data_IF_310385732209
#
_entry.id   IF_310385732209
#
_cell.length_a   1.000
_cell.length_b   1.000
_cell.length_c   1.000
_cell.angle_alpha   90.00
_cell.angle_beta   90.00
_cell.angle_gamma   90.00
#
_symmetry.space_group_name_H-M   'P 1'
#
loop_
_entity.id
_entity.type
_entity.pdbx_description
1 polymer ?
#
# COMPACT_ATOMS: atom_id res chain seq x y z
N UNK A 1 -4.41 1.69 9.05
CA UNK A 1 -4.25 3.22 9.11
C UNK A 1 -3.13 3.69 9.28
N UNK A 2 -2.31 5.10 8.40
CA UNK A 2 -1.36 5.81 9.21
C UNK A 2 -1.58 6.29 10.23
N UNK A 3 -0.60 6.13 11.55
CA UNK A 3 -0.76 6.92 12.87
C UNK A 3 -0.65 8.11 12.50
N UNK A 4 -1.45 9.37 12.48
CA UNK A 4 -0.77 10.95 11.87
C UNK A 4 -1.36 11.53 13.34
N UNK A 5 -1.20 12.33 13.73
CA UNK A 5 -1.25 13.53 14.40
C UNK A 5 -2.47 14.27 13.96
N UNK A 6 -3.51 15.11 15.28
CA UNK A 6 -4.63 15.90 14.63
C UNK A 6 -4.09 16.85 13.29
N UNK A 7 -3.55 17.67 13.93
CA UNK A 7 -2.56 18.85 13.45
C UNK A 7 -1.87 18.51 11.79
N UNK A 8 -1.66 17.04 11.38
CA UNK A 8 -1.35 16.88 10.22
C UNK A 8 -2.61 16.35 9.48
N UNK A 9 -3.79 15.86 9.89
CA UNK A 9 -4.84 15.73 9.56
C UNK A 9 -5.64 17.24 9.28
N UNK A 10 -5.31 18.17 10.33
CA UNK A 10 -5.53 19.30 9.83
C UNK A 10 -5.49 19.59 8.32
N UNK A 11 -3.79 19.88 8.15
CA UNK A 11 -3.15 20.63 7.14
C UNK A 11 -3.75 19.49 5.92
N UNK A 12 -4.14 18.31 6.20
CA UNK A 12 -4.18 17.26 4.84
C UNK A 12 -5.36 17.80 4.20
N UNK A 13 -6.56 18.53 4.95
CA UNK A 13 -7.87 18.91 4.67
C UNK A 13 -7.40 20.49 4.20
N UNK A 14 -6.46 21.25 4.24
CA UNK A 14 -6.20 22.88 3.51
C UNK A 14 -6.24 22.28 1.99
N UNK A 15 -7.07 23.22 1.61
CA UNK A 15 -6.88 22.97 -0.33
C UNK A 15 -6.03 23.58 -0.54
N UNK A 16 -5.46 24.50 0.03
CA UNK A 16 -3.95 24.98 -0.98
C UNK A 16 -2.91 24.86 0.01
N UNK A 17 -1.69 24.86 -0.54
CA UNK A 17 0.03 24.85 -0.33
C UNK A 17 0.60 23.86 0.85
N UNK A 18 -0.26 22.76 0.86
CA UNK A 18 0.47 21.81 1.36
C UNK A 18 1.65 21.28 0.69
N UNK A 19 3.03 21.66 1.92
CA UNK A 19 4.33 21.44 1.47
C UNK A 19 4.72 20.26 1.81
N UNK A 20 4.80 19.15 1.34
CA UNK A 20 5.47 17.60 1.34
C UNK A 20 6.82 17.54 0.71
N UNK A 21 7.67 17.05 1.68
CA UNK A 21 9.10 16.59 1.72
C UNK A 21 9.41 15.36 1.87
N UNK A 22 9.73 14.93 0.84
CA UNK A 22 10.51 13.76 0.53
C UNK A 22 12.04 13.35 1.60
N UNK A 23 12.32 12.42 2.12
CA UNK A 23 12.96 11.90 2.90
C UNK A 23 13.49 10.38 2.44
N UNK A 24 14.66 10.28 2.62
CA UNK A 24 15.68 8.80 2.03
C UNK A 24 16.52 8.70 3.13
N UNK A 25 16.70 7.69 4.40
CA UNK A 25 17.62 7.18 4.85
C UNK A 25 18.09 5.71 4.32
N UNK A 26 19.13 5.52 3.78
CA UNK A 26 19.83 4.55 2.38
C UNK A 26 21.09 4.06 3.81
N UNK A 27 20.82 3.22 3.92
CA UNK A 27 22.14 1.92 4.53
C UNK A 27 22.77 0.80 3.44
N UNK A 28 23.48 1.49 2.91
CA UNK A 28 24.77 0.71 2.40
C UNK A 28 25.00 -0.64 2.92
N UNK A 29 25.24 -1.68 1.64
CA UNK A 29 25.86 -2.44 2.19
C UNK A 29 27.27 -3.04 3.31
N UNK A 30 28.12 -2.30 3.50
CA UNK A 30 28.88 -1.16 4.22
C UNK A 30 28.80 -1.15 5.35
N UNK A 31 27.35 -0.77 5.78
CA UNK A 31 26.42 -0.16 6.93
C UNK A 31 26.94 1.58 6.86
N UNK A 32 27.07 1.84 5.76
CA UNK A 32 27.21 3.60 5.70
C UNK A 32 25.69 3.89 5.40
N UNK A 33 25.36 5.02 6.32
CA UNK A 33 23.94 5.52 6.16
C UNK A 33 24.19 6.65 5.63
N UNK A 34 23.09 7.06 4.62
CA UNK A 34 23.07 8.31 4.14
C UNK A 34 21.61 8.87 4.47
N UNK A 35 21.27 10.24 4.81
CA UNK A 35 20.03 10.72 5.28
C UNK A 35 20.04 11.61 4.08
N UNK A 36 19.08 11.79 2.72
CA UNK A 36 18.79 12.36 2.13
C UNK A 36 17.47 13.26 2.92
N UNK A 37 17.47 14.35 1.82
CA UNK A 37 16.40 15.63 1.88
C UNK A 37 15.69 15.83 0.56
N UNK A 38 14.69 16.72 0.59
CA UNK A 38 14.74 17.80 -0.52
C UNK A 38 15.75 18.39 -1.29
N UNK A 39 17.06 18.50 -0.61
CA UNK A 39 18.33 19.37 -1.12
C UNK A 39 18.99 18.27 -1.79
N UNK A 40 18.79 17.29 -1.51
CA UNK A 40 19.59 15.83 -2.24
C UNK A 40 18.79 15.16 -3.40
N UNK A 41 17.79 15.49 -2.85
CA UNK A 41 16.85 14.16 -3.78
C UNK A 41 16.00 15.36 -4.88
N UNK A 42 16.30 15.02 -6.56
CA UNK A 42 16.11 15.90 -7.37
C UNK A 42 14.25 16.14 -7.45
N UNK A 43 14.06 17.30 -7.62
CA UNK A 43 12.79 17.84 -7.15
C UNK A 43 11.49 17.23 -8.24
N UNK A 44 10.50 16.74 -7.91
CA UNK A 44 9.49 15.60 -8.60
C UNK A 44 10.45 14.60 -8.75
N UNK A 45 11.12 13.83 -8.49
CA UNK A 45 11.83 12.22 -8.78
C UNK A 45 11.08 11.36 -8.28
N UNK A 46 10.82 11.61 -6.77
CA UNK A 46 10.37 11.04 -5.71
C UNK A 46 8.87 10.44 -5.72
N UNK A 47 8.78 9.18 -6.48
CA UNK A 47 7.71 8.73 -6.64
C UNK A 47 7.15 7.17 -6.01
N UNK A 48 6.29 6.98 -6.06
CA UNK A 48 5.80 5.59 -5.07
C UNK A 48 5.02 4.71 -5.96
N UNK A 49 5.15 3.76 -6.59
CA UNK A 49 4.08 3.31 -7.32
C UNK A 49 3.25 2.42 -6.52
N UNK A 50 2.37 2.03 -6.05
CA UNK A 50 1.61 1.29 -4.97
C UNK A 50 0.33 1.02 -5.60
N UNK A 51 0.40 -0.91 -5.86
CA UNK A 51 -0.70 -1.05 -6.85
C UNK A 51 -1.24 -2.43 -5.88
N UNK A 52 -2.62 -2.83 -5.87
CA UNK A 52 -2.63 -3.94 -5.17
C UNK A 52 -3.14 -5.12 -6.25
N UNK A 53 -2.83 -4.98 -7.50
CA UNK A 53 -2.66 -5.70 -8.67
C UNK A 53 -1.78 -5.21 -9.88
N UNK A 54 -1.06 -5.82 -10.53
CA UNK A 54 -0.44 -5.90 -11.69
C UNK A 54 -0.83 -5.10 -12.84
N UNK A 55 -2.06 -5.46 -12.87
CA UNK A 55 -2.92 -5.09 -14.39
C UNK A 55 -4.04 -4.02 -14.29
N UNK A 56 -4.04 -3.31 -12.90
CA UNK A 56 -5.14 -1.91 -12.91
C UNK A 56 -6.63 -2.97 -12.31
N UNK A 57 -6.46 -4.76 -12.63
CA UNK A 57 -8.14 -4.96 -12.46
C UNK A 57 -7.85 -5.81 -10.87
N UNK A 58 -8.98 -6.17 -10.99
CA UNK A 58 -9.64 -6.91 -9.34
C UNK A 58 -9.14 -8.19 -9.76
N UNK A 59 -8.07 -8.81 -8.60
CA UNK A 59 -7.69 -10.16 -8.79
C UNK A 59 -7.12 -10.25 -7.29
N UNK A 60 -7.69 -11.39 -7.22
CA UNK A 60 -7.24 -12.30 -6.20
C UNK A 60 -6.03 -13.48 -5.92
N UNK A 61 -5.52 -13.33 -4.77
CA UNK A 61 -4.21 -13.59 -4.91
C UNK A 61 -3.26 -12.90 -5.36
N UNK A 62 -3.45 -11.52 -5.71
CA UNK A 62 -2.65 -10.80 -6.04
C UNK A 62 -1.50 -10.46 -5.06
N UNK A 63 0.04 -10.82 -5.44
CA UNK A 63 1.22 -10.32 -4.63
C UNK A 63 1.95 -9.68 -5.39
N UNK A 64 2.12 -8.32 -5.23
CA UNK A 64 2.82 -7.21 -5.97
C UNK A 64 3.54 -6.14 -5.45
N UNK A 65 4.78 -6.38 -5.39
CA UNK A 65 5.76 -5.48 -5.10
C UNK A 65 5.26 -3.61 -5.02
N UNK A 66 5.63 -3.31 -3.88
CA UNK A 66 5.42 -1.46 -4.18
C UNK A 66 6.43 -1.11 -4.53
N UNK A 67 6.49 -0.57 -5.64
CA UNK A 67 7.46 0.67 -6.36
C UNK A 67 8.27 2.15 -6.12
N UNK A 68 9.79 2.01 -5.82
CA UNK A 68 9.59 3.34 -4.83
C UNK A 68 10.75 3.87 -6.23
N UNK A 69 10.98 4.93 -6.92
CA UNK A 69 12.37 5.62 -7.55
C UNK A 69 11.68 7.11 -7.67
N UNK A 70 13.81 7.33 -7.11
CA UNK A 70 13.59 8.68 -7.23
C UNK A 70 15.32 9.51 -7.51
N UNK A 71 15.49 9.83 -7.83
CA UNK A 71 17.28 10.67 -8.64
C UNK A 71 17.40 11.36 -7.26
N UNK A 72 19.03 11.10 -7.13
CA UNK A 72 19.83 12.11 -6.19
C UNK A 72 20.21 13.17 -7.32
N UNK A 73 20.82 14.01 -6.72
CA UNK A 73 21.51 15.21 -6.99
C UNK A 73 22.33 14.40 -7.00
N UNK A 74 23.69 14.61 -8.03
CA UNK A 74 25.07 14.69 -7.87
C UNK A 74 26.02 15.30 -8.72
N UNK A 75 25.58 16.71 -8.84
CA UNK A 75 26.01 17.63 -8.93
C UNK A 75 27.58 17.90 -8.82
N UNK A 76 27.69 17.62 -7.36
CA UNK A 76 29.32 17.78 -7.04
C UNK A 76 29.71 16.38 -6.76
N UNK A 77 29.55 15.56 -7.32
CA UNK A 77 30.06 14.36 -7.36
C UNK A 77 30.31 13.78 -5.79
N UNK A 78 29.10 14.16 -4.93
CA UNK A 78 29.55 13.44 -3.16
C UNK A 78 28.94 12.49 -3.30
N UNK A 79 28.23 11.79 -4.22
CA UNK A 79 27.59 10.31 -4.24
C UNK A 79 28.67 9.06 -4.96
N UNK A 80 28.81 9.43 -5.76
CA UNK A 80 29.88 8.75 -6.77
C UNK A 80 30.32 7.79 -6.32
N UNK A 81 30.94 8.17 -5.43
CA UNK A 81 31.85 6.72 -4.14
C UNK A 81 31.02 5.67 -3.83
N UNK A 82 29.73 5.69 -3.61
CA UNK A 82 28.74 4.51 -3.06
C UNK A 82 28.31 3.99 -4.11
N UNK A 83 28.54 2.63 -3.39
CA UNK A 83 27.54 1.60 -4.16
C UNK A 83 26.33 1.49 -3.54
N UNK A 84 24.94 1.65 -4.26
CA UNK A 84 23.47 1.72 -3.71
C UNK A 84 23.25 0.43 -4.31
N UNK A 85 24.00 -0.71 -4.80
CA UNK A 85 23.22 -1.88 -5.69
C UNK A 85 22.37 -2.63 -3.96
N UNK A 86 21.48 -3.31 -3.98
CA UNK A 86 20.99 -3.53 -2.86
C UNK A 86 20.91 -2.83 -1.54
N UNK A 87 21.41 -1.21 -1.12
CA UNK A 87 20.99 -0.64 -0.26
C UNK A 87 19.34 -0.89 0.14
N UNK A 88 19.82 -0.80 1.62
CA UNK A 88 18.09 -1.03 2.38
C UNK A 88 17.91 1.20 2.74
N UNK A 89 16.62 0.96 2.16
CA UNK A 89 15.48 2.70 2.30
C UNK A 89 14.51 2.52 3.19
N UNK A 90 14.74 3.33 3.95
CA UNK A 90 13.63 3.93 4.96
C UNK A 90 13.07 5.28 4.04
N UNK A 91 11.96 4.97 3.49
CA UNK A 91 11.37 5.93 2.93
C UNK A 91 10.19 6.91 3.82
N UNK A 92 10.08 7.85 3.66
CA UNK A 92 9.48 8.94 4.86
C UNK A 92 8.90 9.87 3.52
N UNK A 93 7.91 10.53 3.81
CA UNK A 93 6.90 11.37 3.34
C UNK A 93 6.67 12.44 5.04
N UNK A 94 7.27 13.66 4.76
CA UNK A 94 7.10 14.79 5.44
C UNK A 94 5.85 16.06 4.80
N UNK A 95 4.86 16.30 5.91
CA UNK A 95 4.28 17.90 5.59
C UNK A 95 4.64 18.42 6.64
N UNK A 96 4.68 19.61 6.32
CA UNK A 96 5.22 20.73 7.31
C UNK A 96 3.59 21.47 7.63
N UNK A 97 3.70 21.84 9.28
CA UNK A 97 2.39 21.63 9.47
C UNK A 97 2.09 23.42 9.79
N UNK A 98 0.82 23.98 10.31
CA UNK A 98 1.21 25.22 10.24
C UNK A 98 1.96 25.86 10.89
N UNK A 99 1.84 25.39 12.33
CA UNK A 99 3.24 25.41 13.24
C UNK A 99 4.47 26.03 12.43
N UNK A 100 4.59 25.66 11.42
CA UNK A 100 6.31 25.03 10.31
C UNK A 100 7.50 24.14 11.19
N UNK A 101 6.43 23.33 11.84
CA UNK A 101 6.94 22.29 12.13
C UNK A 101 6.97 21.19 10.78
N UNK A 102 7.54 19.85 10.85
CA UNK A 102 7.64 18.70 9.63
C UNK A 102 7.08 17.42 10.57
N UNK A 103 5.98 16.54 10.38
CA UNK A 103 5.82 15.70 10.84
C UNK A 103 6.01 14.68 9.60
N UNK A 104 6.72 13.36 9.92
CA UNK A 104 7.56 12.91 8.75
C UNK A 104 6.52 11.07 8.82
N UNK A 105 6.41 10.65 7.90
CA UNK A 105 5.53 9.59 8.05
C UNK A 105 6.58 8.65 7.53
N UNK A 106 6.63 7.68 7.81
CA UNK A 106 7.27 6.39 7.30
C UNK A 106 6.05 5.93 5.87
N UNK A 107 7.04 6.10 4.92
CA UNK A 107 5.94 5.17 3.50
C UNK A 107 6.49 4.14 3.15
N UNK A 108 7.35 3.58 3.53
CA UNK A 108 7.81 2.26 3.48
C UNK A 108 9.33 1.61 3.75
N UNK A 109 9.89 0.35 3.37
CA UNK A 109 10.93 -0.08 3.48
C UNK A 109 11.13 -0.79 2.27
N UNK A 110 12.08 -0.76 1.38
CA UNK A 110 12.57 -0.91 0.38
C UNK A 110 14.04 -1.71 -0.04
N UNK A 111 14.13 -2.14 -0.87
CA UNK A 111 15.85 -1.48 -0.97
C UNK A 111 15.83 -1.86 -2.89
N UNK A 112 17.71 -1.41 -2.77
CA UNK A 112 17.46 -0.54 -4.19
C UNK A 112 17.90 -1.88 -5.56
N UNK A 113 17.15 -1.95 -6.51
CA UNK A 113 16.97 -2.96 -7.38
C UNK A 113 18.08 -2.54 -8.69
N UNK A 114 18.00 -1.34 -8.55
CA UNK A 114 18.93 -0.58 -10.24
C UNK A 114 19.22 0.34 -9.98
N UNK A 115 20.87 0.99 -9.69
CA UNK A 115 20.82 2.45 -9.70
C UNK A 115 21.06 2.12 -11.00
N UNK A 116 21.31 3.36 -11.35
CA UNK A 116 21.55 4.60 -12.53
C UNK A 116 22.63 5.47 -12.49
N UNK A 117 23.87 5.36 -12.76
CA UNK A 117 24.45 6.83 -12.74
C UNK A 117 24.75 7.27 -14.06
N UNK A 118 24.37 8.77 -13.88
CA UNK A 118 24.44 9.89 -14.88
C UNK A 118 25.62 10.85 -14.90
N UNK A 119 26.02 10.71 -14.40
CA UNK A 119 27.14 11.78 -13.91
C UNK A 119 27.17 12.51 -12.86
N UNK A 120 25.89 13.74 -13.32
CA UNK A 120 25.51 14.87 -12.38
C UNK A 120 23.98 13.79 -11.75
N UNK A 121 23.61 12.54 -12.13
CA UNK A 121 22.51 12.03 -11.45
C UNK A 121 22.51 10.75 -10.90
N UNK A 122 22.05 10.14 -9.83
CA UNK A 122 21.80 8.77 -9.50
C UNK A 122 20.40 8.35 -9.42
N UNK A 123 19.74 7.58 -10.31
CA UNK A 123 18.41 7.21 -9.78
C UNK A 123 18.53 5.45 -9.78
N UNK A 124 17.62 5.39 -8.65
CA UNK A 124 17.41 4.37 -7.97
C UNK A 124 16.12 4.11 -8.08
N UNK A 125 15.93 3.14 -8.54
CA UNK A 125 14.62 2.28 -8.63
C UNK A 125 14.74 1.27 -7.56
N UNK A 126 13.93 1.43 -6.28
CA UNK A 126 13.97 0.00 -5.71
C UNK A 126 11.96 -0.80 -5.19
N UNK A 127 12.26 -1.67 -4.68
CA UNK A 127 11.16 -2.63 -4.33
C UNK A 127 11.05 -3.03 -3.19
N UNK A 128 9.96 -3.10 -2.60
CA UNK A 128 9.25 -3.47 -1.02
C UNK A 128 9.78 -4.69 -1.07
N UNK A 129 9.47 -5.30 0.49
CA UNK A 129 10.24 -6.61 0.82
C UNK A 129 9.37 -7.81 0.15
N UNK A 130 8.26 -7.55 -0.56
CA UNK A 130 7.76 -7.98 -1.41
C UNK A 130 8.74 -9.00 -2.83
N UNK A 131 9.75 -8.27 -3.16
CA UNK A 131 10.59 -8.84 -3.76
C UNK A 131 11.85 -9.84 -3.35
N UNK A 132 11.75 -10.03 -1.62
CA UNK A 132 12.39 -10.83 -1.07
C UNK A 132 12.12 -12.74 -1.38
N UNK A 133 10.47 -12.19 -2.03
CA UNK A 133 9.94 -13.60 -2.16
C UNK A 133 10.31 -13.95 -3.61
N UNK A 134 11.41 -13.38 -4.54
CA UNK A 134 11.38 -13.45 -5.92
C UNK A 134 12.57 -14.96 -6.10
N UNK A 135 12.83 -15.61 -5.02
CA UNK A 135 13.60 -16.89 -4.34
C UNK A 135 12.98 -18.07 -5.16
N UNK A 136 13.48 -19.14 -5.29
CA UNK A 136 13.41 -20.56 -5.98
C UNK A 136 12.21 -21.59 -4.19
N UNK A 137 11.63 -21.68 -4.35
CA UNK A 137 10.56 -22.54 -3.59
C UNK A 137 11.20 -23.70 -2.98
N UNK A 138 11.88 -24.31 -4.31
CA UNK A 138 12.56 -25.79 -4.22
C UNK A 138 13.52 -25.53 -2.91
N UNK A 139 13.98 -24.55 -2.76
CA UNK A 139 14.99 -24.26 -1.08
C UNK A 139 14.62 -24.69 0.00
N UNK A 140 12.81 -24.55 0.02
CA UNK A 140 12.22 -24.68 1.33
C UNK A 140 12.35 -25.89 1.90
N UNK A 141 12.48 -25.79 3.42
CA UNK A 141 12.64 -27.25 4.17
C UNK A 141 11.44 -27.48 4.61
N UNK A 142 10.17 -27.19 4.35
CA UNK A 142 9.32 -27.19 5.33
C UNK A 142 8.44 -28.72 4.42
N UNK A 143 8.23 -29.04 5.39
CA UNK A 143 7.56 -30.74 5.84
C UNK A 143 5.87 -30.54 5.21
N UNK A 144 5.73 -31.64 4.51
CA UNK A 144 4.43 -31.83 4.10
C UNK A 144 3.90 -33.19 4.72
N UNK A 145 2.24 -33.39 5.28
CA UNK A 145 1.28 -32.02 5.00
C UNK A 145 1.67 -31.13 5.71
N UNK A 146 1.39 -29.67 5.27
CA UNK A 146 1.26 -28.70 5.83
C UNK A 146 0.17 -27.72 5.58
N UNK A 147 -0.53 -26.43 6.12
CA UNK A 147 -1.23 -26.03 6.48
C UNK A 147 -0.86 -24.36 5.52
N UNK A 148 -2.11 -24.17 4.99
CA UNK A 148 -1.71 -22.67 4.87
C UNK A 148 -1.04 -21.69 5.37
N UNK A 149 -1.65 -21.54 6.57
CA UNK A 149 -0.95 -20.54 7.35
C UNK A 149 0.61 -21.02 7.97
N UNK A 150 0.65 -22.56 8.07
CA UNK A 150 2.49 -22.65 8.49
C UNK A 150 2.78 -22.79 7.17
N UNK A 151 2.34 -22.55 5.44
CA UNK A 151 3.09 -23.00 4.44
C UNK A 151 3.57 -21.18 4.40
N UNK A 152 2.80 -20.54 4.54
CA UNK A 152 2.72 -18.53 4.70
C UNK A 152 3.92 -18.69 5.58
N UNK A 153 3.61 -18.91 6.95
CA UNK A 153 4.85 -18.67 8.07
C UNK A 153 6.36 -19.05 7.76
N UNK A 154 6.22 -20.19 7.09
CA UNK A 154 7.56 -20.57 6.60
C UNK A 154 8.06 -19.87 5.33
N UNK A 155 6.93 -19.18 4.40
CA UNK A 155 7.72 -18.86 3.22
C UNK A 155 8.26 -17.33 3.82
N UNK A 156 7.66 -16.67 4.56
CA UNK A 156 7.84 -15.48 5.64
C UNK A 156 9.49 -15.55 6.25
N UNK A 157 9.82 -16.73 6.73
CA UNK A 157 10.78 -16.98 7.75
C UNK A 157 11.91 -17.17 6.48
N UNK A 158 11.77 -18.01 5.61
CA UNK A 158 12.68 -18.65 4.24
C UNK A 158 13.08 -17.23 3.99
N UNK A 159 12.20 -16.03 3.61
CA UNK A 159 12.37 -14.63 2.80
C UNK A 159 12.79 -13.86 4.01
N UNK A 160 12.71 -13.66 4.83
CA UNK A 160 13.31 -12.71 6.48
C UNK A 160 12.44 -11.66 6.22
N UNK A 161 11.22 -11.80 5.82
CA UNK A 161 9.97 -10.91 5.67
C UNK A 161 9.30 -10.95 7.41
N UNK A 162 9.00 -10.21 8.11
CA UNK A 162 7.98 -10.15 8.79
C UNK A 162 6.56 -10.28 8.44
N UNK A 163 5.57 -11.52 9.68
CA UNK A 163 4.05 -12.16 8.93
C UNK A 163 3.47 -11.06 10.02
N UNK A 164 2.49 -10.43 9.68
CA UNK A 164 1.29 -9.13 10.70
C UNK A 164 0.11 -10.35 10.50
N UNK A 165 -0.17 -11.40 9.36
CA UNK A 165 -1.78 -11.56 9.04
C UNK A 165 -1.62 -13.22 9.75
N UNK A 166 -1.34 -13.33 10.73
CA UNK A 166 -1.19 -14.89 11.62
C UNK A 166 -2.31 -15.61 11.44
N UNK A 167 -3.60 -15.41 11.32
CA UNK A 167 -4.74 -16.04 10.96
C UNK A 167 -5.63 -15.55 9.95
N UNK A 168 -6.08 -16.20 8.92
CA UNK A 168 -6.87 -15.77 7.89
C UNK A 168 -8.13 -16.96 7.29
N UNK A 169 -9.05 -16.68 6.31
CA UNK A 169 -9.94 -17.66 5.75
C UNK A 169 -9.36 -18.78 5.26
N UNK A 170 -9.41 -19.71 5.20
CA UNK A 170 -9.05 -21.13 5.01
C UNK A 170 -7.74 -22.06 5.48
N UNK A 171 -7.28 -20.80 6.29
CA UNK A 171 -5.15 -20.89 7.08
C UNK A 171 -5.65 -22.46 7.39
N UNK A 172 -6.44 -22.82 7.70
CA UNK A 172 -6.10 -24.21 8.38
C UNK A 172 -6.42 -25.34 6.75
N UNK A 173 -7.01 -25.02 5.74
CA UNK A 173 -6.56 -26.01 5.20
C UNK A 173 -5.36 -26.39 4.85
N UNK A 174 -5.25 -27.93 4.78
CA UNK A 174 -3.76 -28.72 4.85
C UNK A 174 -3.69 -29.19 3.48
N UNK A 175 -2.44 -28.66 2.81
CA UNK A 175 -1.76 -29.20 1.69
C UNK A 175 -0.80 -30.68 1.85
N UNK A 176 -1.15 -31.46 0.82
CA UNK A 176 -0.70 -32.99 0.88
C UNK A 176 0.39 -33.15 0.74
N UNK A 177 0.85 -32.48 -0.09
CA UNK A 177 2.33 -32.69 -1.20
C UNK A 177 3.12 -31.21 -1.24
N UNK A 178 4.40 -30.96 -1.29
CA UNK A 178 4.88 -29.86 -1.40
C UNK A 178 4.76 -29.72 -3.00
N UNK A 179 4.88 -28.45 -3.58
CA UNK A 179 4.80 -28.28 -5.17
C UNK A 179 5.76 -28.53 -5.85
N UNK A 180 6.41 -29.50 -6.71
CA UNK A 180 7.24 -29.78 -7.62
C UNK A 180 7.38 -28.76 -8.95
N UNK A 181 7.80 -27.65 -8.94
CA UNK A 181 8.00 -27.08 -9.90
C UNK A 181 9.40 -26.69 -9.37
N UNK A 182 10.73 -26.42 -10.50
CA UNK A 182 12.12 -25.40 -10.48
C UNK A 182 11.56 -23.96 -10.61
N UNK A 183 10.76 -24.13 -11.46
CA UNK A 183 10.47 -22.20 -11.67
C UNK A 183 8.99 -21.49 -10.44
N UNK A 184 8.97 -22.20 -9.87
CA UNK A 184 8.06 -22.08 -8.66
C UNK A 184 8.81 -20.93 -7.77
N UNK A 185 8.23 -19.76 -7.20
CA UNK A 185 9.29 -18.89 -6.61
C UNK A 185 8.26 -18.95 -4.68
N UNK A 186 8.86 -18.51 -4.34
CA UNK A 186 7.78 -17.79 -2.63
C UNK A 186 6.94 -16.80 -3.59
N UNK A 187 7.53 -16.18 -3.60
CA UNK A 187 6.04 -14.97 -4.48
C UNK A 187 4.90 -15.90 -5.46
N UNK A 188 4.92 -16.66 -5.88
CA UNK A 188 4.14 -17.64 -5.98
C UNK A 188 3.32 -18.21 -5.33
N UNK A 189 4.07 -18.74 -4.66
CA UNK A 189 3.29 -19.59 -2.81
C UNK A 189 2.55 -18.44 -1.95
N UNK A 190 3.18 -17.57 -1.88
CA UNK A 190 2.25 -16.39 -1.34
C UNK A 190 1.13 -16.02 -2.06
N UNK A 191 0.48 -16.12 -2.99
CA UNK A 191 -0.12 -15.20 -4.06
C UNK A 191 -0.87 -16.74 -4.44
N UNK A 192 -0.87 -18.28 -4.42
CA UNK A 192 -1.44 -19.05 -4.13
C UNK A 192 -1.87 -18.87 -2.96
N UNK A 193 -1.33 -18.92 -1.98
CA UNK A 193 -2.41 -19.09 -0.69
C UNK A 193 -3.11 -17.55 -0.66
N UNK A 194 -2.71 -16.52 -0.77
CA UNK A 194 -3.55 -15.40 -0.71
C UNK A 194 -5.01 -15.63 -1.56
N UNK A 195 -4.57 -16.24 -2.60
CA UNK A 195 -5.99 -16.70 -3.54
C UNK A 195 -6.33 -18.17 -2.80
N UNK A 196 -6.30 -18.66 -2.28
CA UNK A 196 -7.26 -19.52 -1.81
C UNK A 196 -7.44 -19.00 -0.03
N UNK A 197 -6.97 -18.30 0.86
CA UNK A 197 -7.48 -17.22 1.04
C UNK A 197 -8.64 -16.01 0.39
N UNK A 198 -9.11 -16.22 -0.61
CA UNK A 198 -9.96 -14.79 -0.92
C UNK A 198 -9.26 -13.77 -0.87
N UNK A 199 -8.12 -13.57 -0.90
CA UNK A 199 -7.31 -11.96 -0.65
C UNK A 199 -5.95 -11.80 -1.24
N UNK A 200 -5.74 -10.28 -0.88
CA UNK A 200 -4.19 -10.16 -1.75
C UNK A 200 -3.05 -9.88 -0.90
N UNK A 201 -2.14 -10.30 -1.14
CA UNK A 201 -0.45 -10.33 -0.50
C UNK A 201 0.13 -9.30 -0.47
N UNK A 202 0.22 -8.06 0.64
CA UNK A 202 1.20 -6.94 0.81
C UNK A 202 1.98 -7.01 1.70
N UNK A 203 3.14 -5.78 1.54
CA UNK A 203 3.89 -5.50 2.27
C UNK A 203 3.51 -4.01 2.89
N UNK A 204 3.15 -3.65 4.44
CA UNK A 204 2.65 -2.71 4.85
C UNK A 204 3.88 -1.84 4.86
N UNK A 205 3.85 -0.46 5.47
CA UNK A 205 4.69 0.44 5.57
C UNK A 205 5.94 0.20 6.36
N UNK A 206 5.38 -0.92 7.87
CA UNK A 206 6.42 -1.70 8.92
C UNK A 206 7.20 -2.51 7.92
N UNK A 207 6.86 -2.73 6.94
CA UNK A 207 7.71 -3.77 5.90
C UNK A 207 7.07 -5.41 6.72
N UNK A 208 6.00 -5.70 6.74
CA UNK A 208 5.13 -6.72 7.28
C UNK A 208 4.48 -7.46 6.21
N UNK A 209 4.22 -8.23 6.14
CA UNK A 209 3.45 -9.44 5.03
C UNK A 209 2.06 -8.92 5.82
N UNK A 210 1.34 -8.59 4.63
CA UNK A 210 -0.06 -9.06 5.33
C UNK A 210 -0.73 -9.35 4.02
N UNK A 211 -2.08 -10.10 4.54
CA UNK A 211 -3.00 -10.62 3.19
C UNK A 211 -4.43 -9.63 3.98
N UNK A 212 -4.85 -9.15 2.61
CA UNK A 212 -5.89 -7.98 2.90
C UNK A 212 -6.76 -8.06 1.83
N UNK A 213 -7.62 -7.80 2.34
CA UNK A 213 -9.24 -7.60 1.31
C UNK A 213 -9.64 -6.07 1.48
N UNK A 214 -10.27 -6.21 -0.04
CA UNK A 214 -10.90 -4.83 -0.27
C UNK A 214 -11.62 -4.18 0.64
N UNK A 215 -11.67 -3.00 1.48
CA UNK A 215 -12.33 -2.55 2.45
C UNK A 215 -13.62 -1.60 2.02
N UNK A 216 -14.90 -2.12 1.62
CA UNK A 216 -15.96 -1.70 0.97
C UNK A 216 -16.40 -0.56 1.85
N UNK A 217 -16.32 -1.25 3.56
CA UNK A 217 -16.99 0.19 4.60
C UNK A 217 -17.22 1.49 4.68
N UNK A 218 -16.38 1.99 3.70
CA UNK A 218 -16.18 3.48 3.63
C UNK A 218 -17.39 4.15 2.64
N UNK A 219 -17.27 2.73 1.79
CA UNK A 219 -18.97 2.80 0.72
C UNK A 219 -19.81 2.45 1.60
N UNK A 220 -20.13 1.60 1.96
CA UNK A 220 -21.15 1.36 3.11
C UNK A 220 -21.92 2.60 3.89
N UNK A 221 -20.95 2.98 4.77
CA UNK A 221 -21.36 4.16 5.70
C UNK A 221 -21.65 5.79 4.41
N UNK A 222 -21.66 5.82 3.56
CA UNK A 222 -22.17 6.79 2.41
C UNK A 222 -22.78 6.53 1.60
N UNK A 223 -23.16 4.98 1.41
CA UNK A 223 -24.12 4.44 0.48
C UNK A 223 -25.79 4.41 0.93
N UNK A 224 -26.38 5.47 1.10
CA UNK A 224 -27.49 5.90 0.74
C UNK A 224 -27.31 5.93 -0.93
N UNK A 225 -27.11 5.17 -1.65
CA UNK A 225 -26.82 5.14 -3.07
C UNK A 225 -28.14 4.65 -3.78
N UNK A 226 -29.26 4.30 -3.57
CA UNK A 226 -30.72 4.44 -4.19
C UNK A 226 -31.70 4.72 -3.44
N UNK A 227 -31.44 5.94 -4.00
CA UNK A 227 -32.58 7.07 -3.29
C UNK A 227 -32.98 7.35 -2.27
N UNK A 228 -32.28 7.13 -1.37
CA UNK A 228 -32.85 7.70 0.00
C UNK A 228 -33.73 7.34 0.90
N UNK A 229 -34.13 7.52 1.89
CA UNK A 229 -35.31 7.50 2.36
C UNK A 229 -35.82 9.11 2.43
N UNK A 230 -37.32 8.54 1.52
CA UNK A 230 -38.45 9.41 1.49
C UNK A 230 -39.06 9.81 2.71
N UNK A 231 -38.62 9.44 3.90
CA UNK A 231 -39.07 10.01 5.14
C UNK A 231 -38.62 11.51 5.62
N UNK A 232 -40.16 12.33 5.78
CA UNK A 232 -39.83 13.30 6.05
C UNK A 232 -39.30 14.04 7.06
N UNK A 233 -39.19 13.04 7.79
CA UNK A 233 -38.44 13.15 9.48
C UNK A 233 -37.09 13.23 9.85
N UNK A 234 -36.15 12.39 8.74
CA UNK A 234 -34.72 12.68 8.62
C UNK A 234 -34.11 11.84 7.68
N UNK A 235 -33.96 12.87 6.34
CA UNK A 235 -33.37 12.12 5.25
C UNK A 235 -31.72 11.64 5.36
N UNK A 236 -31.35 11.71 6.45
CA UNK A 236 -29.80 11.26 6.38
C UNK A 236 -29.82 10.67 7.66
N UNK A 237 -31.07 9.85 8.53
CA UNK A 237 -31.10 9.28 9.19
C UNK A 237 -29.84 7.92 9.18
N UNK A 238 -28.89 7.62 10.02
CA UNK A 238 -28.31 6.58 9.85
C UNK A 238 -28.98 5.23 9.83
N UNK A 239 -29.23 4.08 8.81
CA UNK A 239 -29.92 3.11 9.18
C UNK A 239 -30.68 3.14 8.07
N UNK A 240 -31.27 3.92 7.29
CA UNK A 240 -32.10 3.68 5.85
C UNK A 240 -31.47 2.78 5.61
N UNK A 241 -32.49 1.40 4.99
CA UNK A 241 -31.74 0.50 3.93
C UNK A 241 -32.19 1.10 2.63
N UNK A 242 -31.77 0.48 1.83
CA UNK A 242 -31.16 1.21 0.35
C UNK A 242 -31.76 0.40 -0.37
N UNK A 243 -33.51 0.03 -0.62
CA UNK A 243 -33.87 -1.11 -1.64
C UNK A 243 -35.28 0.01 -2.05
N UNK A 244 -35.02 1.28 -2.56
CA UNK A 244 -36.23 1.76 -3.14
C UNK A 244 -37.11 2.40 -2.62
N UNK A 245 -36.57 2.57 -1.09
CA UNK A 245 -37.56 3.79 -0.30
C UNK A 245 -38.37 2.94 0.14
N UNK A 246 -39.07 3.45 1.43
CA UNK A 246 -40.41 3.33 1.75
C UNK A 246 -41.78 4.46 1.29
N UNK A 247 -42.47 4.29 0.06
CA UNK A 247 -43.26 5.15 -0.46
C UNK A 247 -44.33 5.35 0.39
N UNK A 248 -44.72 4.62 1.46
CA UNK A 248 -45.98 4.28 1.92
C UNK A 248 -46.30 5.98 2.87
N UNK A 249 -45.47 7.03 2.86
CA UNK A 249 -45.45 8.55 3.82
C UNK A 249 -45.57 9.21 2.86
N UNK A 250 -46.21 9.32 1.75
CA UNK A 250 -46.21 10.86 0.59
C UNK A 250 -47.20 11.35 2.12
N UNK A 251 -46.68 12.29 2.80
CA UNK A 251 -47.08 13.94 3.20
C UNK A 251 -46.78 14.76 1.91
N UNK A 252 -48.52 15.60 1.79
CA UNK A 252 -48.49 16.15 0.64
C UNK A 252 -47.35 17.31 0.31
N UNK A 253 -46.80 17.24 -0.49
CA UNK A 253 -45.47 18.41 -0.74
C UNK A 253 -44.30 17.41 -1.20
N UNK A 254 -43.54 16.72 -1.19
CA UNK A 254 -42.77 15.56 -1.82
C UNK A 254 -43.14 15.30 -3.02
N UNK A 255 -42.17 16.16 -4.37
CA UNK A 255 -41.38 15.45 -5.58
C UNK A 255 -40.90 14.47 -5.54
N UNK A 256 -41.42 13.08 -5.95
CA UNK A 256 -40.79 12.21 -6.11
C UNK A 256 -39.82 12.56 -7.75
N UNK A 257 -39.40 13.44 -7.70
CA UNK A 257 -38.21 13.66 -8.98
C UNK A 257 -36.95 12.74 -8.70
N UNK A 258 -36.65 11.81 -8.27
CA UNK A 258 -35.32 10.82 -8.31
C UNK A 258 -34.47 11.43 -7.49
N UNK A 259 -34.36 12.09 -6.85
CA UNK A 259 -33.45 12.93 -5.80
C UNK A 259 -32.14 13.54 -6.35
N UNK A 260 -32.00 14.10 -5.45
CA UNK A 260 -30.18 14.84 -5.98
C UNK A 260 -29.50 13.84 -6.08
N UNK A 261 -28.90 13.15 -7.49
CA UNK A 261 -27.45 12.40 -7.34
C UNK A 261 -26.58 13.46 -7.07
N UNK A 262 -26.14 13.07 -5.56
CA UNK A 262 -24.55 13.83 -5.56
C UNK A 262 -23.69 13.04 -6.43
N UNK A 263 -22.89 12.97 -7.67
CA UNK A 263 -22.12 12.49 -7.97
C UNK A 263 -20.46 12.85 -7.23
N UNK A 264 -20.53 11.96 -5.92
CA UNK A 264 -19.59 12.37 -4.95
C UNK A 264 -18.38 11.10 -6.21
N UNK A 265 -17.77 12.28 -6.87
CA UNK A 265 -16.72 10.91 -7.39
C UNK A 265 -15.54 10.75 -6.39
N UNK A 266 -15.50 10.06 -5.64
CA UNK A 266 -14.62 9.80 -4.61
C UNK A 266 -13.30 8.47 -5.57
N UNK A 267 -12.80 9.43 -6.24
CA UNK A 267 -11.63 8.84 -6.74
C UNK A 267 -10.54 8.87 -5.72
N UNK A 268 -9.89 8.70 -4.29
CA UNK A 268 -9.35 8.07 -4.10
C UNK A 268 -8.23 7.77 -4.85
N UNK A 269 -7.66 7.88 -5.73
CA UNK A 269 -6.63 8.25 -5.93
C UNK A 269 -5.29 8.98 -5.75
N UNK A 270 -4.99 8.55 -4.87
CA UNK A 270 -3.65 8.97 -3.65
C UNK A 270 -2.44 9.30 -4.62
N UNK A 271 -2.78 10.07 -5.66
CA UNK A 271 -1.30 10.26 -6.61
C UNK A 271 -0.82 11.00 -6.16
N UNK A 272 0.21 10.61 -4.70
CA UNK A 272 1.45 11.49 -4.15
C UNK A 272 2.47 12.54 -5.56
N UNK A 273 2.27 12.56 -6.21
CA UNK A 273 3.23 13.90 -6.93
C UNK A 273 3.76 14.78 -5.89
N UNK A 274 5.17 14.40 -5.37
CA UNK A 274 5.86 15.28 -4.40
C UNK A 274 6.97 16.26 -5.68
#
# INVERSE_FOLDING_TARGET
MINVSTEFRNEMTQDDNRNFIPYAEITLADGTVLNLTEKEIWQESFKIEDATSASGTFTIGAAVATKLTFTINNIYDTYSAYDFDGASIAARVGLTLADGTTEKLLVGYYTVTEPSYDGTTITLVCLDRMSKFNKAYSASTLTYPATLQTILQQACTDCGVPLLTTTFDNGSYSVATKPESDSLTYADIVACVAQIAGKFAKIDNNGYLYLGWYDFSIFEKNANLDGGSFDSASPYATGDTADGGNFTDYSSGATADGGTFYDQKYYHECYLKV
#
